data_IF_543643038259
#
_entry.id   IF_543643038259
#
_cell.length_a   1.000
_cell.length_b   1.000
_cell.length_c   1.000
_cell.angle_alpha   90.00
_cell.angle_beta   90.00
_cell.angle_gamma   90.00
#
_symmetry.space_group_name_H-M   'P 1'
#
loop_
_entity.id
_entity.type
_entity.pdbx_description
1 polymer ?
#
# COMPACT_ATOMS: atom_id res chain seq x y z
N UNK A 1 -2.60 -6.10 -5.43
CA UNK A 1 -3.71 -6.13 -6.52
C UNK A 1 -5.12 -6.88 -6.39
N UNK A 2 -4.89 -8.29 -6.47
CA UNK A 2 -5.43 -9.26 -5.63
C UNK A 2 -5.57 -9.94 -4.55
N UNK A 3 -6.19 -10.11 -3.75
CA UNK A 3 -5.68 -10.78 -2.43
C UNK A 3 -7.10 -11.94 -1.75
N UNK A 4 -6.85 -13.40 -1.43
CA UNK A 4 -7.55 -14.31 -1.12
C UNK A 4 -7.48 -14.76 0.22
N UNK A 5 -6.89 -15.61 -0.09
CA UNK A 5 -6.44 -16.94 0.97
C UNK A 5 -5.41 -16.74 1.99
N UNK A 6 -4.39 -16.08 1.41
CA UNK A 6 -2.84 -15.64 2.38
C UNK A 6 -2.02 -14.51 1.50
N UNK A 7 -2.52 -13.37 0.60
CA UNK A 7 -2.41 -12.21 0.38
C UNK A 7 -1.07 -12.25 -0.71
N UNK A 8 -0.12 -13.42 -1.45
CA UNK A 8 0.20 -13.67 -1.97
C UNK A 8 0.00 -13.14 -3.14
N UNK A 9 1.12 -12.41 -3.89
CA UNK A 9 0.96 -11.99 -5.27
C UNK A 9 1.20 -12.63 -6.09
N UNK A 10 2.36 -13.65 -5.92
CA UNK A 10 3.13 -14.79 -6.67
C UNK A 10 1.87 -15.48 -7.33
N UNK A 11 1.00 -16.24 -6.36
CA UNK A 11 0.09 -16.90 -6.56
C UNK A 11 -1.48 -16.37 -6.45
N UNK A 12 -1.94 -15.32 -6.16
CA UNK A 12 -3.48 -14.84 -6.16
C UNK A 12 -3.26 -13.71 -7.08
N UNK A 13 -2.48 -12.82 -7.77
CA UNK A 13 -2.51 -12.38 -8.82
C UNK A 13 -2.62 -12.68 -10.40
N UNK A 14 -3.89 -12.26 -10.58
CA UNK A 14 -4.21 -12.27 -12.21
C UNK A 14 -3.90 -11.50 -13.34
N UNK A 15 -3.31 -10.38 -12.86
CA UNK A 15 -3.28 -9.44 -13.89
C UNK A 15 -1.49 -8.86 -13.88
N UNK A 16 -0.77 -10.08 -14.90
CA UNK A 16 0.57 -10.40 -15.10
C UNK A 16 0.81 -8.82 -16.45
N UNK A 17 0.07 -9.21 -17.49
CA UNK A 17 0.36 -8.57 -18.72
C UNK A 17 -0.47 -7.77 -19.17
N UNK A 18 -1.02 -6.26 -18.89
CA UNK A 18 0.00 -5.47 -18.54
C UNK A 18 0.04 -5.82 -17.02
N UNK A 19 1.17 -5.26 -15.93
CA UNK A 19 1.63 -6.06 -14.76
C UNK A 19 0.77 -4.79 -13.37
N UNK A 20 -0.32 -4.87 -13.63
CA UNK A 20 -1.21 -4.13 -13.12
C UNK A 20 -0.57 -4.18 -11.48
N UNK A 21 -0.30 -5.30 -11.00
CA UNK A 21 -0.22 -6.36 -9.70
C UNK A 21 1.23 -5.16 -9.23
N UNK A 22 1.98 -4.85 -9.92
CA UNK A 22 3.86 -4.57 -10.22
C UNK A 22 3.34 -2.79 -9.92
N UNK A 23 2.30 -2.54 -10.57
CA UNK A 23 2.36 -0.43 -10.55
C UNK A 23 1.51 0.30 -9.90
N UNK A 24 0.47 -1.09 -9.61
CA UNK A 24 -1.00 -0.14 -9.04
C UNK A 24 -0.43 -0.41 -7.48
N UNK A 25 0.32 0.21 -7.01
CA UNK A 25 0.44 0.17 -5.47
C UNK A 25 -0.12 1.07 -4.59
N UNK A 26 -1.18 1.93 -5.09
CA UNK A 26 -2.22 3.17 -4.43
C UNK A 26 -2.81 2.22 -3.29
N UNK A 27 -3.60 0.87 -3.40
CA UNK A 27 -3.84 -0.09 -2.67
C UNK A 27 -3.08 0.06 -1.54
N UNK A 28 -1.84 -0.13 -1.25
CA UNK A 28 -0.91 0.54 0.32
C UNK A 28 -1.30 1.41 1.24
N UNK A 29 -1.66 2.80 -0.02
CA UNK A 29 -2.27 3.92 0.63
C UNK A 29 -3.91 3.70 0.94
N UNK A 30 -4.72 2.79 0.20
CA UNK A 30 -5.64 3.03 0.22
C UNK A 30 -6.17 1.84 1.61
N UNK A 31 -5.29 1.10 2.09
CA UNK A 31 -5.31 0.10 3.06
C UNK A 31 -4.90 0.84 4.61
N UNK A 32 -3.64 1.97 4.35
CA UNK A 32 -3.54 2.98 5.52
C UNK A 32 -4.90 3.90 5.68
N UNK A 33 -4.98 4.54 4.81
CA UNK A 33 -6.55 5.75 5.06
C UNK A 33 -7.58 4.58 5.60
N UNK A 34 -7.81 3.78 5.37
CA UNK A 34 -9.33 2.75 5.75
C UNK A 34 -8.79 2.19 7.17
N UNK A 35 -7.25 2.00 7.80
CA UNK A 35 -6.92 2.03 8.83
C UNK A 35 -7.03 2.93 10.10
N UNK A 36 -6.57 4.52 9.61
CA UNK A 36 -6.52 5.41 10.01
C UNK A 36 -8.07 6.00 10.26
N UNK A 37 -9.20 5.72 8.64
CA UNK A 37 -10.34 6.08 9.22
C UNK A 37 -11.37 5.14 10.19
N UNK A 38 -10.45 3.98 10.67
CA UNK A 38 -11.65 2.63 11.52
C UNK A 38 -11.47 3.57 12.62
N UNK A 39 -9.76 3.90 12.97
CA UNK A 39 -9.31 4.69 14.01
C UNK A 39 -10.38 5.61 14.93
N UNK A 40 -10.07 6.64 13.85
CA UNK A 40 -11.15 8.04 14.02
C UNK A 40 -12.38 8.28 14.31
N UNK A 41 -13.25 6.95 13.63
CA UNK A 41 -14.31 6.25 13.88
C UNK A 41 -14.92 5.84 15.00
N UNK A 42 -13.87 5.25 15.43
CA UNK A 42 -13.94 3.91 16.67
C UNK A 42 -13.16 4.34 18.19
N UNK A 43 -12.33 5.09 17.67
CA UNK A 43 -11.64 5.88 18.80
C UNK A 43 -10.64 4.59 19.32
N UNK A 44 -10.43 3.33 19.16
CA UNK A 44 -9.86 1.81 19.69
C UNK A 44 -8.61 2.25 19.20
N UNK A 45 -8.01 2.90 20.45
CA UNK A 45 -6.34 2.87 20.54
C UNK A 45 -5.68 1.47 21.28
N UNK A 46 -6.59 0.22 21.55
CA UNK A 46 -5.86 -0.82 21.52
C UNK A 46 -5.77 -1.46 20.57
N UNK A 47 -6.82 -1.75 19.71
CA UNK A 47 -6.75 -2.11 18.24
C UNK A 47 -5.72 -1.44 17.12
N UNK A 48 -5.49 -0.17 17.20
CA UNK A 48 -4.95 0.86 16.84
C UNK A 48 -3.10 0.61 17.15
N UNK A 49 -2.81 0.45 18.51
CA UNK A 49 -1.65 -0.11 19.00
C UNK A 49 -1.26 -1.65 18.74
N UNK A 50 -1.89 -2.84 19.03
CA UNK A 50 -2.36 -4.02 18.32
C UNK A 50 -1.85 -4.60 17.00
N UNK A 51 -2.79 -3.68 16.29
CA UNK A 51 -3.26 -4.35 15.11
C UNK A 51 -2.70 -3.30 13.92
N UNK A 52 -3.42 -1.93 13.93
CA UNK A 52 -3.42 -1.09 13.24
C UNK A 52 -1.73 -0.34 12.72
N UNK A 53 -0.69 -0.33 14.09
CA UNK A 53 0.06 0.29 13.72
C UNK A 53 0.75 -0.37 13.19
N UNK A 54 1.71 -1.93 13.17
CA UNK A 54 2.04 -2.90 12.87
C UNK A 54 2.29 -3.27 11.14
N UNK A 55 0.74 -2.43 10.81
CA UNK A 55 0.40 -2.68 8.97
C UNK A 55 0.89 -1.44 8.72
N UNK A 56 0.04 -0.18 9.52
CA UNK A 56 1.04 1.09 9.01
C UNK A 56 2.38 1.13 8.73
N UNK A 57 3.08 0.31 9.71
CA UNK A 57 4.35 0.14 9.97
C UNK A 57 4.82 -0.08 8.47
N UNK A 58 4.74 -1.57 8.40
CA UNK A 58 4.72 -2.36 7.49
C UNK A 58 4.76 -1.40 6.08
N UNK A 59 3.19 -0.90 5.67
CA UNK A 59 3.16 0.40 4.66
C UNK A 59 4.48 1.36 4.45
N UNK A 60 4.69 1.47 5.80
CA UNK A 60 5.30 2.92 5.56
C UNK A 60 6.84 2.36 4.88
N UNK A 61 7.02 1.35 5.55
CA UNK A 61 8.40 0.55 4.96
C UNK A 61 8.60 0.49 3.80
N UNK A 62 7.28 -0.53 3.20
CA UNK A 62 7.54 -0.40 1.63
C UNK A 62 7.52 0.72 0.76
N UNK A 63 6.66 1.84 1.29
CA UNK A 63 6.88 2.98 0.58
C UNK A 63 8.12 3.42 0.89
N UNK A 64 8.75 3.58 1.53
CA UNK A 64 10.40 3.80 2.07
C UNK A 64 11.50 3.51 1.17
N UNK A 65 11.12 1.77 0.28
CA UNK A 65 11.74 1.20 -0.29
C UNK A 65 11.17 1.28 -1.75
N UNK A 66 10.41 1.85 -2.07
CA UNK A 66 9.79 2.36 -3.46
C UNK A 66 10.12 3.56 -3.72
N UNK A 67 10.45 4.49 -2.46
CA UNK A 67 10.65 6.26 -3.14
C UNK A 67 12.38 6.02 -3.53
N UNK A 68 12.47 7.03 -4.63
CA UNK A 68 13.44 7.51 -5.44
C UNK A 68 13.93 8.63 -4.75
N UNK A 69 15.20 8.95 -4.41
CA UNK A 69 15.44 10.71 -4.14
C UNK A 69 16.05 11.27 -5.25
N UNK A 70 15.49 12.16 -5.75
CA UNK A 70 15.84 13.59 -6.25
C UNK A 70 16.60 14.73 -6.16
N UNK A 71 17.69 14.78 -7.19
CA UNK A 71 18.75 15.57 -7.24
C UNK A 71 18.32 17.07 -6.34
N UNK A 72 17.28 17.61 -6.81
CA UNK A 72 16.62 18.64 -5.54
C UNK A 72 15.95 18.63 -4.39
N UNK A 73 16.42 17.41 -3.64
CA UNK A 73 15.92 16.97 -2.30
C UNK A 73 14.60 16.43 -2.49
N UNK A 74 13.64 16.43 -3.56
CA UNK A 74 12.19 15.40 -3.24
C UNK A 74 12.70 14.22 -3.68
N UNK A 75 11.20 13.44 -3.61
CA UNK A 75 11.27 11.57 -3.55
C UNK A 75 10.22 11.65 -4.55
N UNK A 76 10.43 10.71 -5.30
CA UNK A 76 9.22 10.28 -6.53
C UNK A 76 8.77 8.80 -5.71
N UNK A 77 8.32 8.14 -6.79
CA UNK A 77 7.96 6.62 -6.79
C UNK A 77 7.63 6.49 -8.19
N UNK A 78 8.42 6.09 -9.10
CA UNK A 78 8.89 5.67 -10.76
C UNK A 78 7.85 4.15 -10.54
N UNK A 79 8.06 4.15 -11.98
CA UNK A 79 7.00 2.80 -12.84
C UNK A 79 5.69 2.25 -11.62
N UNK A 80 4.89 3.56 -11.66
CA UNK A 80 3.63 3.00 -10.98
C UNK A 80 2.14 3.44 -12.17
N UNK A 81 1.00 2.32 -11.47
CA UNK A 81 -0.27 3.50 -12.63
C UNK A 81 -1.08 3.79 -11.55
N UNK A 82 -2.02 5.23 -11.66
CA UNK A 82 -2.96 4.82 -10.82
C UNK A 82 -4.10 4.15 -10.95
N UNK A 83 -4.93 5.05 -9.93
CA UNK A 83 -6.43 4.67 -9.99
C UNK A 83 -7.04 4.67 -11.58
N UNK A 84 -6.60 5.18 -12.87
CA UNK A 84 -6.88 5.07 -14.53
C UNK A 84 -6.06 3.85 -14.76
N UNK A 85 -6.27 3.54 -15.25
CA UNK A 85 -5.69 2.11 -15.82
C UNK A 85 -5.54 1.83 -17.35
N UNK A 86 -5.75 2.82 -17.87
CA UNK A 86 -5.21 3.05 -18.97
C UNK A 86 -3.87 4.10 -19.70
#
# INVERSE_FOLDING_TARGET
>A
WTSASRGRLDSECHSVDPPHCLTQNHLQGDVSLAVWQYYLATGDRDWLAARGWPLLKGIADFWRSRATANPDGSYSVNDVAGPDEY
#
